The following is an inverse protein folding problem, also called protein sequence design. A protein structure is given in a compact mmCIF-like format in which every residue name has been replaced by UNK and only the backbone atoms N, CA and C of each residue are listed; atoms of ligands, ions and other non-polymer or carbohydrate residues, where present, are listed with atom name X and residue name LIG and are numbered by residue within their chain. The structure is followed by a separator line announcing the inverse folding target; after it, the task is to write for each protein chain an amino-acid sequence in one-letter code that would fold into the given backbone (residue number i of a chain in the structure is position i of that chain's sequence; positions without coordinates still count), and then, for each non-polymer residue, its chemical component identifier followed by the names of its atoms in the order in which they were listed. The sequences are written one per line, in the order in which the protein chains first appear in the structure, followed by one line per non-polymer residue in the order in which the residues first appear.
data_IF_165392895580
#
_entry.id   IF_165392895580
#
_cell.length_a   1.000
_cell.length_b   1.000
_cell.length_c   1.000
_cell.angle_alpha   90.00
_cell.angle_beta   90.00
_cell.angle_gamma   90.00
#
_symmetry.space_group_name_H-M   'P 1'
#
loop_
_entity.id
_entity.type
_entity.pdbx_description
1 polymer ?
#
# COMPACT_ATOMS: atom_id res chain seq x y z
N UNK A 1 -3.64 12.82 28.48
CA UNK A 1 -2.01 12.44 27.85
C UNK A 1 -2.46 12.10 26.14
N UNK A 2 -3.03 13.26 24.87
CA UNK A 2 -3.33 12.36 23.99
C UNK A 2 -1.83 12.93 22.66
N UNK A 3 -1.26 11.25 22.83
CA UNK A 3 -0.50 10.88 21.20
C UNK A 3 -0.89 11.42 20.43
N UNK A 4 0.70 12.72 19.99
CA UNK A 4 0.32 13.68 19.25
C UNK A 4 -0.18 12.46 17.17
N UNK A 5 -0.89 12.73 17.21
CA UNK A 5 -1.61 11.76 15.57
C UNK A 5 -0.68 12.62 14.89
N UNK A 6 0.56 13.59 14.92
CA UNK A 6 1.43 13.63 13.74
C UNK A 6 2.75 13.00 13.59
N UNK A 7 2.70 11.82 14.36
CA UNK A 7 3.52 11.07 14.50
C UNK A 7 3.30 9.90 13.79
N UNK A 8 1.85 9.28 13.42
CA UNK A 8 1.45 8.43 12.87
C UNK A 8 1.38 8.35 11.03
N UNK A 9 1.30 9.76 10.65
CA UNK A 9 1.01 10.34 9.49
C UNK A 9 1.98 10.27 9.06
N UNK A 10 3.49 10.85 9.94
CA UNK A 10 4.58 10.97 9.26
C UNK A 10 4.89 9.31 8.17
N UNK A 11 4.92 8.41 9.41
CA UNK A 11 4.88 6.86 9.09
C UNK A 11 4.55 6.58 8.09
N UNK A 12 2.85 6.87 8.13
CA UNK A 12 2.64 6.51 6.37
C UNK A 12 3.24 7.03 5.23
N UNK A 13 3.01 8.32 5.66
CA UNK A 13 3.92 8.91 4.31
C UNK A 13 5.09 8.43 3.93
N UNK A 14 5.79 8.30 4.96
CA UNK A 14 7.45 7.42 4.44
C UNK A 14 6.92 6.52 3.82
N UNK A 15 6.61 5.51 4.41
CA UNK A 15 5.80 4.08 4.03
C UNK A 15 5.27 4.11 2.80
N UNK A 16 4.30 5.33 2.17
CA UNK A 16 3.61 5.05 0.72
C UNK A 16 5.23 5.91 -0.11
N UNK A 17 6.19 6.59 0.64
CA UNK A 17 7.07 6.55 -0.63
C UNK A 17 8.14 6.02 -0.74
N UNK A 18 8.05 5.14 0.32
CA UNK A 18 9.32 3.61 0.65
C UNK A 18 8.69 2.61 -1.04
N UNK A 19 7.65 2.53 -0.97
CA UNK A 19 6.57 1.73 -1.44
C UNK A 19 6.89 1.85 -3.21
N UNK A 20 6.21 3.57 -2.85
CA UNK A 20 6.18 4.20 -4.74
C UNK A 20 7.73 4.08 -5.30
N UNK A 21 8.64 4.44 -4.41
CA UNK A 21 10.14 4.52 -4.92
C UNK A 21 10.39 2.70 -5.52
N UNK A 22 10.31 1.83 -4.96
CA UNK A 22 10.26 0.35 -4.80
C UNK A 22 9.67 -0.25 -6.42
N UNK A 23 8.16 0.90 -6.00
CA UNK A 23 8.10 -0.05 -7.34
C UNK A 23 8.13 1.19 -8.44
N UNK A 24 8.61 2.04 -8.83
CA UNK A 24 9.04 2.71 -9.78
C UNK A 24 10.63 2.10 -10.23
N UNK A 25 11.72 1.28 -8.96
CA UNK A 25 12.87 0.75 -9.40
C UNK A 25 12.34 -0.69 -9.94
N UNK A 26 11.02 -1.23 -9.70
CA UNK A 26 11.03 -2.59 -9.89
C UNK A 26 10.68 -2.34 -11.95
N UNK A 27 9.81 -0.81 -11.58
CA UNK A 27 9.08 -0.86 -13.43
C UNK A 27 10.53 -0.27 -14.62
N UNK A 28 11.08 -0.24 -13.48
CA UNK A 28 12.56 0.02 -14.50
C UNK A 28 13.30 -1.18 -14.90
N UNK A 29 12.96 -1.59 -14.08
CA UNK A 29 13.80 -3.34 -14.33
C UNK A 29 13.02 -3.77 -15.02
N UNK A 30 11.57 -4.50 -15.15
CA UNK A 30 10.93 -4.88 -15.96
C UNK A 30 11.30 -4.22 -17.54
N UNK A 31 11.29 -2.86 -17.34
CA UNK A 31 11.30 -2.14 -18.45
C UNK A 31 12.55 -2.69 -19.46
N UNK A 32 14.14 -2.54 -18.62
CA UNK A 32 14.99 -3.35 -19.13
C UNK A 32 15.13 -4.80 -19.65
N UNK A 33 14.58 -5.12 -18.87
CA UNK A 33 14.51 -7.02 -19.19
C UNK A 33 13.38 -6.90 -20.81
N UNK A 34 12.26 -5.84 -21.01
CA UNK A 34 11.30 -6.30 -22.26
C UNK A 34 12.22 -5.46 -23.13
N UNK A 35 13.14 -4.61 -23.02
CA UNK A 35 14.09 -4.39 -24.04
C UNK A 35 15.15 -5.33 -24.04
N UNK A 36 15.46 -6.28 -23.43
CA UNK A 36 16.12 -7.46 -24.07
C UNK A 36 15.26 -8.45 -25.18
N UNK A 37 13.69 -8.35 -25.32
CA UNK A 37 12.90 -8.87 -26.22
C UNK A 37 12.88 -8.45 -27.32
N UNK A 38 12.73 -9.32 -28.47
CA UNK A 38 12.68 -8.98 -30.00
C UNK A 38 11.62 -7.93 -30.22
N UNK A 39 11.24 -7.01 -30.54
CA UNK A 39 11.01 -5.50 -31.12
C UNK A 39 9.80 -6.36 -31.42
N UNK A 40 9.39 -7.23 -32.24
CA UNK A 40 7.82 -7.43 -33.15
C UNK A 40 7.37 -9.00 -31.95
N UNK A 41 8.03 -9.08 -30.86
CA UNK A 41 7.47 -10.25 -29.26
C UNK A 41 6.12 -9.81 -29.27
N UNK A 42 4.91 -10.50 -28.99
CA UNK A 42 3.79 -10.32 -28.63
C UNK A 42 4.22 -9.95 -27.17
N UNK A 43 4.61 -10.78 -26.32
CA UNK A 43 5.52 -10.32 -25.00
C UNK A 43 5.92 -8.97 -24.66
N UNK A 44 6.42 -8.25 -25.55
CA UNK A 44 7.11 -7.28 -25.45
C UNK A 44 6.32 -5.59 -25.41
N UNK A 45 5.04 -6.35 -26.39
CA UNK A 45 4.15 -4.64 -26.91
C UNK A 45 2.98 -5.17 -25.65
N UNK A 46 3.07 -6.10 -24.88
CA UNK A 46 2.37 -6.59 -23.74
C UNK A 46 2.95 -5.83 -22.62
N UNK A 47 4.34 -6.00 -22.49
CA UNK A 47 4.72 -5.45 -21.02
C UNK A 47 5.05 -4.08 -21.08
N UNK A 48 5.43 -3.60 -21.86
CA UNK A 48 5.38 -2.04 -22.42
C UNK A 48 4.09 -1.22 -22.66
N UNK A 49 2.90 -1.90 -22.46
CA UNK A 49 1.57 -1.56 -22.62
C UNK A 49 1.59 -1.36 -21.22
N UNK A 50 1.43 -2.68 -20.41
CA UNK A 50 1.37 -2.68 -18.45
C UNK A 50 2.31 -1.60 -17.46
N UNK A 51 3.38 -1.53 -18.22
CA UNK A 51 4.49 -0.23 -17.89
C UNK A 51 3.88 0.95 -17.76
N UNK A 52 3.51 1.53 -18.77
CA UNK A 52 3.10 2.59 -18.96
C UNK A 52 1.89 3.10 -18.08
N UNK A 53 1.24 1.99 -18.17
CA UNK A 53 -0.02 1.94 -17.23
C UNK A 53 -0.14 2.27 -15.72
N UNK A 54 1.50 0.87 -15.59
CA UNK A 54 1.42 1.35 -14.41
C UNK A 54 2.35 2.85 -13.65
N UNK A 55 2.87 2.92 -14.58
CA UNK A 55 3.88 4.59 -14.36
C UNK A 55 3.26 5.41 -14.00
N UNK A 56 1.62 5.77 -15.05
CA UNK A 56 0.63 6.56 -14.93
C UNK A 56 -0.63 6.29 -13.84
N UNK A 57 -0.11 5.19 -13.22
CA UNK A 57 -1.13 5.13 -11.69
C UNK A 57 -0.41 5.40 -10.49
N UNK A 58 0.87 4.99 -10.48
CA UNK A 58 1.66 4.92 -9.52
C UNK A 58 1.90 6.92 -8.72
N UNK A 59 1.34 7.61 -9.08
CA UNK A 59 1.70 8.90 -8.94
C UNK A 59 0.81 9.06 -8.57
N UNK A 60 -1.06 8.57 -9.36
CA UNK A 60 -2.15 8.60 -8.71
C UNK A 60 -2.18 8.67 -7.41
N UNK A 61 -1.78 7.15 -7.29
CA UNK A 61 -2.00 6.14 -5.96
C UNK A 61 -1.57 7.18 -4.74
N UNK A 62 -1.20 7.95 -4.80
CA UNK A 62 -0.39 8.91 -3.92
C UNK A 62 -1.23 9.94 -3.41
N UNK A 63 -1.90 10.57 -4.05
CA UNK A 63 -3.16 11.16 -4.31
C UNK A 63 -4.39 10.77 -3.59
N UNK A 64 -4.73 9.60 -3.51
CA UNK A 64 -5.54 8.53 -2.88
C UNK A 64 -5.19 7.63 -1.81
N UNK A 65 -4.17 7.84 -1.45
CA UNK A 65 -3.26 6.16 -0.38
C UNK A 65 -3.96 6.71 1.09
N UNK A 66 -4.11 8.21 1.69
CA UNK A 66 -4.40 8.47 3.30
C UNK A 66 -6.03 7.94 3.00
N UNK A 67 -6.56 7.69 2.52
CA UNK A 67 -7.81 6.91 2.29
C UNK A 67 -8.14 5.84 2.17
N UNK A 68 -7.44 4.88 1.46
CA UNK A 68 -7.07 3.38 1.44
C UNK A 68 -6.28 3.19 2.23
N UNK A 69 -5.48 3.84 3.36
CA UNK A 69 -5.07 3.31 4.50
C UNK A 69 -5.82 3.65 5.43
N UNK A 70 -6.62 4.83 5.85
CA UNK A 70 -7.47 4.94 6.97
C UNK A 70 -8.48 3.85 6.74
N UNK A 71 -8.86 3.56 5.43
CA UNK A 71 -9.67 2.77 5.38
C UNK A 71 -9.91 1.25 6.14
N UNK A 72 -8.80 0.46 5.47
CA UNK A 72 -7.96 -0.68 5.92
C UNK A 72 -7.37 -0.66 7.55
N UNK A 73 -7.11 0.38 7.97
CA UNK A 73 -6.97 0.51 9.03
C UNK A 73 -8.14 0.48 10.50
N UNK A 74 -9.31 1.08 9.41
CA UNK A 74 -11.03 1.05 10.21
C UNK A 74 -11.27 -0.20 10.28
N UNK A 75 -11.07 -1.16 9.02
CA UNK A 75 -11.37 -2.41 9.22
C UNK A 75 -10.68 -3.62 10.24
N UNK A 76 -9.90 -3.14 10.36
CA UNK A 76 -8.76 -4.15 11.30
C UNK A 76 -9.22 -3.71 12.58
N UNK A 77 -8.90 -2.26 12.46
CA UNK A 77 -9.71 -1.80 14.63
C UNK A 77 -10.71 -2.35 15.18
N UNK A 78 -11.87 -2.63 13.72
CA UNK A 78 -13.05 -3.69 14.40
C UNK A 78 -12.86 -4.86 15.12
N UNK A 79 -12.73 -5.54 14.39
CA UNK A 79 -11.84 -7.12 15.05
C UNK A 79 -10.94 -7.07 16.32
N UNK A 80 -10.16 -5.71 16.37
CA UNK A 80 -9.46 -5.52 17.94
C UNK A 80 -10.21 -5.33 18.67
N UNK A 81 -11.42 -4.15 18.30
CA UNK A 81 -12.08 -3.54 19.76
C UNK A 81 -12.79 -4.48 20.30
N UNK A 82 -13.41 -5.64 18.99
CA UNK A 82 -14.60 -6.38 19.38
C UNK A 82 -13.84 -7.35 20.72
N UNK A 83 -12.71 -7.99 20.30
CA UNK A 83 -11.88 -9.02 21.23
C UNK A 83 -11.23 -7.94 22.02
N UNK A 84 -11.16 -6.91 22.49
CA UNK A 84 -10.94 -6.75 23.80
C UNK A 84 -12.58 -6.20 24.46
N UNK A 85 -13.14 -6.02 24.00
CA UNK A 85 -14.35 -6.46 24.63
C UNK A 85 -14.55 -7.52 25.05
N UNK A 86 -14.88 -8.63 24.30
CA UNK A 86 -14.95 -9.69 24.83
C UNK A 86 -14.02 -10.41 26.17
N UNK A 87 -12.54 -9.89 26.02
CA UNK A 87 -11.44 -9.97 27.15
C UNK A 87 -12.09 -9.18 28.40
N UNK A 88 -12.47 -7.66 27.89
CA UNK A 88 -13.21 -7.09 29.54
C UNK A 88 -14.39 -7.72 29.98
N UNK A 89 -14.96 -8.58 29.21
CA UNK A 89 -16.53 -8.64 29.73
C UNK A 89 -15.88 -10.24 30.31
N UNK A 90 -15.25 -11.23 29.83
CA UNK A 90 -14.96 -12.52 30.20
C UNK A 90 -14.07 -12.07 31.76
N UNK A 91 -13.15 -11.24 32.03
CA UNK A 91 -12.65 -11.01 32.88
C UNK A 91 -13.52 -10.16 33.89
N UNK A 92 -14.62 -9.68 33.66
CA UNK A 92 -15.52 -8.95 34.39
C UNK A 92 -16.45 -10.09 35.28
N UNK A 93 -16.46 -11.42 34.53
CA UNK A 93 -17.59 -12.77 34.86
C UNK A 93 -16.48 -13.59 35.71
N UNK A 94 -15.37 -13.58 35.73
CA UNK A 94 -14.16 -14.19 36.61
C UNK A 94 -14.15 -14.02 38.05
N UNK A 95 -14.29 -12.80 38.56
CA UNK A 95 -14.34 -11.91 39.43
C UNK A 95 -15.92 -11.97 40.30
#
# INVERSE_FOLDING_TARGET
MDRPRHAHDLNYEQIVLQLTDHACALAADVHRRADQLPRDSGPKALTDLVLKEAEGRLPATLEGAMNCVQNRARLVRIPYERLDRWEAASATRAA
#
